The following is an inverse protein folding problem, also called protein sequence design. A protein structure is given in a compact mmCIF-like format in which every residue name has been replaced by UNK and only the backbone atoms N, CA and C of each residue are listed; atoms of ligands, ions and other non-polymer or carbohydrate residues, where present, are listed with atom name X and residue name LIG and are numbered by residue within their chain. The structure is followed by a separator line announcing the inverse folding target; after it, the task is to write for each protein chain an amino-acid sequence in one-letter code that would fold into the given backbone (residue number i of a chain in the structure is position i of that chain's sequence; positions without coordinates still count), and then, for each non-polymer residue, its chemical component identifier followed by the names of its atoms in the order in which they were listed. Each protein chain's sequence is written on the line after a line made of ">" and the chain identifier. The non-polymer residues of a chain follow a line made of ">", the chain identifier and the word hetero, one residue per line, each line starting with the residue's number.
data_IF_084261549187
#
_entry.id   IF_084261549187
#
_cell.length_a   1.000
_cell.length_b   1.000
_cell.length_c   1.000
_cell.angle_alpha   90.00
_cell.angle_beta   90.00
_cell.angle_gamma   90.00
#
_symmetry.space_group_name_H-M   'P 1'
#
loop_
_entity.id
_entity.type
_entity.pdbx_description
1 polymer ?
#
# COMPACT_ATOMS: atom_id res chain seq x y z
N UNK A 1 -6.10 -3.77 -10.45
CA UNK A 1 -5.05 -4.11 -11.37
C UNK A 1 -3.99 -3.10 -11.17
N UNK A 2 -4.12 -1.50 -11.03
CA UNK A 2 -3.28 -0.49 -10.71
C UNK A 2 -2.39 -0.68 -9.60
N UNK A 3 -3.38 -1.46 -8.23
CA UNK A 3 -2.84 -1.23 -7.29
C UNK A 3 -1.80 -1.99 -7.19
N UNK A 4 -1.68 -3.03 -8.21
CA UNK A 4 -0.83 -4.49 -8.11
C UNK A 4 0.19 -4.05 -8.34
N UNK A 5 0.35 -2.79 -9.73
CA UNK A 5 1.60 -2.45 -10.44
C UNK A 5 2.60 -1.29 -9.72
N UNK A 6 1.59 -0.75 -8.78
CA UNK A 6 2.60 -0.10 -7.34
C UNK A 6 2.93 -0.76 -6.30
N UNK A 7 2.23 -1.43 -5.76
CA UNK A 7 3.16 -2.08 -4.67
C UNK A 7 4.16 -3.13 -5.56
N UNK A 8 4.47 -3.70 -6.73
CA UNK A 8 5.45 -4.47 -7.12
C UNK A 8 6.44 -3.45 -7.45
N UNK A 9 6.02 -2.08 -7.57
CA UNK A 9 7.34 -0.96 -8.35
C UNK A 9 7.75 -1.03 -6.86
N UNK A 10 7.44 -0.76 -5.48
CA UNK A 10 7.60 0.02 -4.43
C UNK A 10 8.54 -1.23 -3.96
N UNK A 11 7.48 -2.68 -3.88
CA UNK A 11 8.51 -3.57 -3.61
C UNK A 11 9.96 -3.58 -4.13
N UNK A 12 9.65 -3.76 -5.20
CA UNK A 12 11.36 -3.98 -5.91
C UNK A 12 12.25 -2.93 -5.85
N UNK A 13 11.85 -1.61 -5.22
CA UNK A 13 12.54 -0.04 -5.40
C UNK A 13 12.90 -0.68 -3.38
N UNK A 14 12.50 -1.27 -2.50
CA UNK A 14 12.79 -1.37 -1.34
C UNK A 14 11.83 -0.27 -0.42
N UNK A 15 10.81 0.25 -0.88
CA UNK A 15 10.42 1.55 -0.86
C UNK A 15 8.84 1.47 0.22
N UNK A 16 8.10 1.96 0.92
CA UNK A 16 6.64 1.68 1.65
C UNK A 16 6.23 2.69 0.46
N UNK A 17 5.14 1.84 0.33
CA UNK A 17 3.42 2.72 0.02
C UNK A 17 3.00 3.65 0.81
N UNK A 18 3.24 4.75 0.15
CA UNK A 18 2.17 5.32 1.20
C UNK A 18 0.74 5.91 0.62
N UNK A 19 0.05 5.64 1.13
CA UNK A 19 -1.70 5.54 0.51
C UNK A 19 -2.62 5.69 1.50
N UNK A 20 -3.76 5.60 0.66
CA UNK A 20 -5.02 5.84 1.35
C UNK A 20 -6.51 5.18 0.60
N UNK A 21 -5.81 3.94 0.21
CA UNK A 21 -7.05 2.61 -0.23
C UNK A 21 -6.76 1.94 0.54
N UNK A 22 -7.23 0.87 1.23
CA UNK A 22 -7.41 -0.49 1.75
C UNK A 22 -6.52 -1.80 1.00
N UNK A 23 -6.73 -1.38 -0.14
CA UNK A 23 -6.34 -2.53 -1.26
C UNK A 23 -4.38 -2.76 -0.69
N UNK A 24 -4.17 -1.91 -0.76
CA UNK A 24 -2.56 -1.86 -0.28
C UNK A 24 -2.17 -2.73 0.99
N UNK A 25 -3.16 -2.51 2.04
CA UNK A 25 -3.28 -3.00 3.38
C UNK A 25 -3.55 -4.89 2.90
N UNK A 26 -4.35 -4.84 2.03
CA UNK A 26 -4.55 -6.90 1.61
C UNK A 26 -3.58 -7.70 1.09
N UNK A 27 -2.66 -6.01 0.07
CA UNK A 27 -1.63 -6.58 -0.56
C UNK A 27 -0.71 -6.63 0.26
N UNK A 28 -0.42 -5.87 1.66
CA UNK A 28 0.92 -5.90 1.97
C UNK A 28 1.20 -7.31 3.27
N UNK A 29 -0.80 -8.16 3.08
CA UNK A 29 -0.61 -9.02 4.39
C UNK A 29 -0.32 -10.03 3.45
N UNK A 30 -0.26 -10.16 1.85
CA UNK A 30 0.59 -11.34 1.35
C UNK A 30 1.88 -11.02 0.59
N UNK A 31 2.11 -9.96 0.16
CA UNK A 31 3.57 -9.77 0.22
C UNK A 31 4.65 -9.71 1.47
N UNK A 32 4.24 -9.00 2.38
CA UNK A 32 4.75 -8.70 3.80
C UNK A 32 5.53 -6.84 3.29
N UNK A 33 5.46 -6.67 2.43
CA UNK A 33 6.11 -5.02 2.16
C UNK A 33 5.41 -4.42 2.52
N UNK A 34 6.34 -2.75 3.19
CA UNK A 34 6.32 -2.18 3.76
C UNK A 34 4.51 -1.24 3.36
N UNK A 35 3.92 -0.92 4.04
CA UNK A 35 3.13 0.17 3.68
C UNK A 35 2.89 1.27 4.81
N UNK A 36 2.07 2.13 4.21
CA UNK A 36 1.86 3.54 5.05
C UNK A 36 0.83 4.37 4.85
N UNK A 37 -0.31 4.09 5.78
CA UNK A 37 -2.15 5.15 5.25
C UNK A 37 -1.08 6.67 5.77
N UNK A 38 -1.85 7.37 4.72
CA UNK A 38 -1.53 9.02 5.15
C UNK A 38 -2.28 9.21 6.12
N UNK A 39 -3.54 8.90 6.56
CA UNK A 39 -4.15 9.19 8.08
C UNK A 39 -5.15 7.40 8.27
N UNK A 40 -5.31 7.75 9.40
CA UNK A 40 -6.30 6.69 9.50
C UNK A 40 -7.13 6.40 9.14
N UNK A 41 -7.50 4.83 8.20
CA UNK A 41 -8.11 4.97 6.99
C UNK A 41 -9.89 4.95 7.49
N UNK A 42 -10.58 5.17 6.76
CA UNK A 42 -11.46 6.58 7.19
C UNK A 42 -11.94 7.46 7.76
N UNK A 43 -10.66 7.55 8.09
CA UNK A 43 -10.91 9.54 8.93
C UNK A 43 -11.34 10.44 7.75
N UNK A 44 -10.87 10.11 6.70
CA UNK A 44 -10.69 11.60 5.69
C UNK A 44 -12.43 11.73 4.89
N UNK A 45 -12.78 12.80 4.69
CA UNK A 45 -14.40 12.86 4.43
C UNK A 45 -13.42 13.45 2.61
#
# INVERSE_FOLDING_TARGET
>A
LHDLLIAAAAELAELPVLHYDRDFELIADVTRQPVRAIAPLGSLE
#
